data_IF_493423830975
#
_entry.id   IF_493423830975
#
_cell.length_a   1.000
_cell.length_b   1.000
_cell.length_c   1.000
_cell.angle_alpha   90.00
_cell.angle_beta   90.00
_cell.angle_gamma   90.00
#
_symmetry.space_group_name_H-M   'P 1'
#
loop_
_entity.id
_entity.type
_entity.pdbx_description
1 polymer ?
#
# COMPACT_ATOMS: atom_id res chain seq x y z
N UNK A 1 -21.94 42.95 -9.95
CA UNK A 1 -20.24 43.23 -9.87
C UNK A 1 -19.76 43.10 -8.27
N UNK A 2 -18.81 41.74 -7.96
CA UNK A 2 -18.66 41.57 -6.80
C UNK A 2 -17.42 41.54 -6.94
N UNK A 3 -16.75 41.73 -6.16
CA UNK A 3 -14.97 41.70 -6.43
C UNK A 3 -14.09 40.35 -5.46
N UNK A 4 -13.86 38.84 -6.25
CA UNK A 4 -13.01 37.88 -5.48
C UNK A 4 -12.29 38.76 -4.36
N UNK A 5 -11.69 37.66 -3.65
CA UNK A 5 -11.03 38.36 -1.99
C UNK A 5 -9.54 37.19 -2.08
N UNK A 6 -8.78 36.62 -3.39
CA UNK A 6 -7.55 36.17 -3.08
C UNK A 6 -6.23 36.90 -3.92
N UNK A 7 -6.15 37.71 -4.88
CA UNK A 7 -5.28 38.49 -5.07
C UNK A 7 -3.92 38.65 -4.29
N UNK A 8 -3.39 38.20 -4.21
CA UNK A 8 -2.04 37.99 -3.26
C UNK A 8 -0.92 39.03 -4.24
N UNK A 9 -0.59 40.34 -4.71
CA UNK A 9 0.24 40.93 -5.20
C UNK A 9 1.79 41.04 -4.52
N UNK A 10 3.22 40.24 -5.70
CA UNK A 10 4.54 40.50 -5.05
C UNK A 10 4.73 41.92 -5.87
N UNK A 11 5.22 42.28 -4.96
CA UNK A 11 6.22 43.48 -4.94
C UNK A 11 7.99 42.82 -5.93
N UNK A 12 8.16 44.39 -7.10
CA UNK A 12 9.05 43.68 -7.83
C UNK A 12 10.91 43.75 -7.51
N UNK A 13 11.24 42.63 -7.88
CA UNK A 13 12.97 42.73 -7.74
C UNK A 13 13.82 44.19 -8.27
N UNK A 14 14.30 44.87 -7.17
CA UNK A 14 15.29 45.84 -7.69
C UNK A 14 16.46 45.17 -8.03
N UNK A 15 17.54 46.11 -9.36
CA UNK A 15 18.31 45.67 -9.89
C UNK A 15 19.19 47.36 -9.04
N UNK A 16 20.60 46.63 -8.31
CA UNK A 16 21.45 47.71 -7.54
C UNK A 16 22.92 47.12 -7.53
N UNK A 17 23.47 47.44 -8.57
CA UNK A 17 25.04 47.19 -8.88
C UNK A 17 25.81 47.84 -7.97
N UNK A 18 26.70 47.53 -7.37
CA UNK A 18 28.08 48.07 -6.54
C UNK A 18 28.78 46.97 -6.27
N UNK A 19 30.28 47.60 -7.02
CA UNK A 19 31.57 47.18 -7.11
C UNK A 19 32.54 47.50 -5.80
N UNK A 20 33.36 46.19 -5.76
CA UNK A 20 34.45 46.36 -4.96
C UNK A 20 34.34 45.96 -3.56
N UNK A 21 34.83 45.44 -3.00
CA UNK A 21 36.93 45.07 -2.09
C UNK A 21 37.01 43.66 -2.32
N UNK A 22 38.11 43.00 -2.40
CA UNK A 22 38.23 42.06 -2.29
C UNK A 22 39.20 42.13 -0.72
N UNK A 23 38.97 41.10 0.16
CA UNK A 23 39.43 40.43 1.86
C UNK A 23 39.43 38.89 0.93
N UNK A 24 40.44 37.90 1.19
CA UNK A 24 40.76 36.84 0.81
C UNK A 24 40.44 36.02 2.27
N UNK A 25 39.67 35.12 2.78
CA UNK A 25 39.69 34.68 3.37
C UNK A 25 39.43 32.82 3.51
N UNK A 26 40.14 32.07 4.11
CA UNK A 26 40.51 30.69 3.73
C UNK A 26 39.31 29.87 3.06
N UNK A 27 39.26 29.11 2.39
CA UNK A 27 38.24 27.87 2.12
C UNK A 27 38.40 26.62 2.97
N UNK A 28 37.54 26.74 4.23
CA UNK A 28 37.67 25.67 5.06
C UNK A 28 36.55 24.67 4.39
N UNK A 29 36.90 23.84 3.09
CA UNK A 29 35.70 23.10 2.79
C UNK A 29 35.50 21.91 3.73
N UNK A 30 34.64 22.07 4.49
CA UNK A 30 33.81 20.83 5.13
C UNK A 30 33.67 20.14 4.02
N UNK A 31 33.76 18.63 3.75
CA UNK A 31 33.67 17.66 2.84
C UNK A 31 32.44 16.97 4.21
N UNK A 32 31.10 17.14 3.61
CA UNK A 32 30.19 16.13 4.38
C UNK A 32 30.60 14.79 3.31
N UNK A 33 31.60 14.66 4.23
CA UNK A 33 31.45 13.21 3.99
C UNK A 33 29.99 12.36 3.86
N UNK A 34 29.43 12.12 3.09
CA UNK A 34 27.91 11.18 3.06
C UNK A 34 28.52 9.76 3.35
N UNK A 35 28.35 9.74 4.48
CA UNK A 35 28.28 8.00 4.78
C UNK A 35 27.85 7.20 4.25
N UNK A 36 28.39 6.99 2.92
CA UNK A 36 27.53 6.13 2.11
C UNK A 36 27.68 4.96 2.75
N UNK A 37 26.77 4.29 3.25
CA UNK A 37 26.64 2.85 4.38
C UNK A 37 26.70 2.13 2.99
N UNK A 38 27.33 0.99 3.68
CA UNK A 38 27.32 -0.51 2.63
C UNK A 38 26.07 -0.72 2.35
N UNK A 39 25.70 -0.80 1.45
CA UNK A 39 24.12 -1.24 0.75
C UNK A 39 24.93 -3.15 1.00
N UNK A 40 24.48 -3.44 2.29
CA UNK A 40 24.70 -5.16 2.56
C UNK A 40 23.49 -5.85 1.74
N UNK A 41 23.26 -5.65 0.70
CA UNK A 41 22.06 -6.64 -0.50
C UNK A 41 22.17 -7.81 0.54
N UNK A 42 21.48 -7.87 1.37
CA UNK A 42 20.52 -8.99 1.68
C UNK A 42 20.14 -10.04 0.10
N UNK A 43 20.44 -10.68 -0.24
CA UNK A 43 19.73 -11.37 -0.98
C UNK A 43 18.46 -11.76 -0.13
N UNK A 44 17.50 -10.91 -0.50
CA UNK A 44 16.16 -11.64 0.32
C UNK A 44 15.98 -12.66 -0.56
N UNK A 45 15.19 -13.75 0.02
CA UNK A 45 14.79 -15.26 -0.74
C UNK A 45 13.86 -15.02 -1.04
N UNK A 46 13.61 -16.01 -2.23
CA UNK A 46 12.50 -16.32 -2.97
C UNK A 46 11.07 -15.77 -2.69
N UNK A 47 10.11 -15.35 -3.17
CA UNK A 47 8.59 -15.19 -2.61
C UNK A 47 8.15 -16.33 -2.65
N UNK A 48 7.93 -16.36 -1.51
CA UNK A 48 7.16 -18.11 -1.01
C UNK A 48 5.75 -17.87 -1.25
N UNK A 49 5.17 -18.97 -2.54
CA UNK A 49 3.47 -19.08 -2.53
C UNK A 49 2.52 -19.24 -1.10
N UNK A 50 3.44 -19.83 -0.32
CA UNK A 50 3.11 -20.27 1.01
C UNK A 50 3.45 -19.24 2.24
N UNK A 51 2.26 -19.04 2.98
CA UNK A 51 2.54 -18.43 4.17
C UNK A 51 4.11 -18.74 5.00
N UNK A 52 4.57 -18.35 5.53
CA UNK A 52 6.06 -18.45 6.48
C UNK A 52 6.08 -19.42 7.68
N UNK A 53 4.30 -18.82 8.22
CA UNK A 53 4.10 -19.69 9.45
C UNK A 53 2.30 -19.33 9.64
N UNK A 54 1.81 -20.84 10.05
CA UNK A 54 0.53 -20.19 10.48
C UNK A 54 0.17 -19.63 11.83
N UNK A 55 -0.76 -19.06 11.95
CA UNK A 55 -1.42 -17.64 12.24
C UNK A 55 -2.08 -18.82 13.64
N UNK A 56 -1.74 -19.79 14.31
CA UNK A 56 -2.60 -20.20 15.46
C UNK A 56 -3.43 -19.18 16.52
N UNK A 57 -3.02 -18.36 16.69
CA UNK A 57 -4.52 -17.12 17.51
C UNK A 57 -4.16 -16.44 16.75
N UNK A 58 -5.33 -16.13 16.05
CA UNK A 58 -5.63 -14.68 14.99
C UNK A 58 -5.95 -13.73 15.55
N UNK A 59 -5.90 -12.24 15.55
CA UNK A 59 -6.65 -11.29 16.17
C UNK A 59 -7.58 -11.11 15.65
N UNK A 60 -7.87 -10.92 14.03
CA UNK A 60 -8.90 -11.09 13.27
C UNK A 60 -9.10 -12.42 12.03
N UNK A 61 -10.29 -13.10 12.15
CA UNK A 61 -10.71 -13.82 11.12
C UNK A 61 -11.48 -13.11 9.86
N UNK A 62 -10.92 -13.43 8.40
CA UNK A 62 -11.91 -13.06 7.90
C UNK A 62 -12.71 -13.62 6.12
N UNK A 63 -12.97 -13.15 5.52
CA UNK A 63 -12.64 -13.79 4.00
C UNK A 63 -12.60 -12.72 3.13
N UNK A 64 -11.58 -12.85 2.04
CA UNK A 64 -11.63 -11.78 0.80
C UNK A 64 -12.14 -12.84 0.06
N UNK A 65 -13.39 -12.23 -0.63
CA UNK A 65 -14.43 -12.79 -2.28
C UNK A 65 -13.81 -11.85 -2.80
N UNK A 66 -14.32 -12.46 -4.06
CA UNK A 66 -14.20 -11.87 -5.52
C UNK A 66 -13.05 -10.72 -5.49
N UNK A 67 -11.96 -11.29 -5.97
CA UNK A 67 -10.37 -10.22 -5.76
C UNK A 67 -10.56 -10.12 -7.00
N UNK A 68 -10.07 -8.74 -7.74
CA UNK A 68 -9.64 -8.12 -8.71
C UNK A 68 -8.39 -7.98 -7.92
N UNK A 69 -6.80 -8.34 -8.79
CA UNK A 69 -5.63 -7.67 -8.80
C UNK A 69 -5.09 -6.83 -10.12
N UNK A 70 -5.31 -5.64 -9.78
CA UNK A 70 -4.45 -5.41 -10.85
C UNK A 70 -3.34 -4.14 -11.01
N UNK A 71 -2.51 -4.63 -11.52
CA UNK A 71 -1.26 -3.87 -11.32
C UNK A 71 -0.27 -3.13 -12.53
N UNK A 72 0.33 -1.80 -12.08
CA UNK A 72 1.46 -1.40 -12.84
C UNK A 72 2.54 -1.14 -12.25
N UNK A 73 3.78 -0.98 -12.63
CA UNK A 73 5.09 -0.58 -12.87
C UNK A 73 5.16 0.71 -12.10
N UNK A 74 5.66 0.76 -11.13
CA UNK A 74 6.04 2.57 -10.69
C UNK A 74 7.51 2.24 -10.29
N UNK A 75 8.20 3.92 -10.62
CA UNK A 75 9.48 4.30 -9.86
C UNK A 75 10.01 3.40 -8.58
N UNK A 76 11.12 2.91 -8.42
CA UNK A 76 11.07 2.65 -6.67
C UNK A 76 11.78 3.87 -6.31
N UNK A 77 12.06 4.87 -6.65
CA UNK A 77 12.71 5.97 -5.76
C UNK A 77 10.93 6.88 -5.47
N UNK A 78 10.43 7.00 -6.59
CA UNK A 78 8.82 6.98 -6.10
C UNK A 78 8.10 6.87 -5.26
N UNK A 79 8.22 4.99 -4.99
CA UNK A 79 7.65 4.37 -4.16
C UNK A 79 8.50 4.85 -2.91
N UNK A 80 9.39 4.50 -2.66
CA UNK A 80 10.48 5.15 -1.66
C UNK A 80 10.02 6.11 -0.59
N UNK A 81 9.39 7.61 -1.41
CA UNK A 81 9.23 8.60 -0.63
C UNK A 81 7.39 8.39 -0.14
N UNK A 82 7.07 7.16 -0.33
CA UNK A 82 5.35 7.16 0.11
C UNK A 82 6.02 5.51 1.34
N UNK A 83 6.85 5.04 0.84
CA UNK A 83 6.82 3.95 2.13
C UNK A 83 7.01 4.90 3.72
N UNK A 84 6.78 3.88 4.60
CA UNK A 84 7.01 4.51 6.20
C UNK A 84 8.41 4.34 6.53
N UNK A 85 9.11 5.35 7.43
CA UNK A 85 10.51 5.22 7.64
C UNK A 85 10.77 3.77 8.39
N UNK A 86 12.02 3.01 7.94
CA UNK A 86 11.76 1.90 7.99
C UNK A 86 12.04 0.45 7.13
N UNK A 87 11.09 1.14 5.77
CA UNK A 87 10.85 -0.03 4.84
C UNK A 87 11.68 0.80 3.68
N UNK A 88 12.03 -0.09 2.98
CA UNK A 88 12.25 0.29 1.26
C UNK A 88 11.56 -0.88 0.16
N UNK A 89 11.16 -0.34 -0.70
CA UNK A 89 10.63 -0.71 -1.99
C UNK A 89 11.46 -2.27 -2.11
N UNK A 90 10.04 -3.30 -1.72
CA UNK A 90 10.54 -4.84 -2.50
C UNK A 90 10.66 -4.79 -4.05
N UNK A 91 11.54 -4.50 -5.02
CA UNK A 91 11.43 -4.92 -6.10
C UNK A 91 11.68 -6.99 -6.69
N UNK A 92 11.29 -6.69 -8.14
CA UNK A 92 11.48 -8.18 -8.38
C UNK A 92 12.32 -7.35 -10.12
N UNK A 93 13.40 -8.14 -10.17
CA UNK A 93 14.24 -7.58 -11.22
C UNK A 93 14.93 -6.31 -11.61
N UNK A 94 14.68 -5.37 -10.30
CA UNK A 94 14.71 -3.84 -10.04
C UNK A 94 13.52 -3.21 -10.13
N UNK A 95 12.40 -3.77 -10.46
CA UNK A 95 11.28 -3.13 -10.68
C UNK A 95 10.21 -3.45 -9.42
N UNK A 96 9.17 -2.42 -8.81
CA UNK A 96 8.74 -2.23 -8.02
C UNK A 96 6.51 -1.71 -8.53
N UNK A 97 5.82 -1.91 -7.87
CA UNK A 97 4.47 -2.08 -8.08
C UNK A 97 3.18 -1.27 -7.71
N UNK A 98 2.51 -0.61 -8.09
CA UNK A 98 1.16 -0.27 -7.24
C UNK A 98 0.16 -1.67 -7.76
N UNK A 99 -0.44 -2.10 -6.74
CA UNK A 99 -1.75 -2.39 -6.78
C UNK A 99 -2.98 -2.18 -6.81
N UNK A 100 -3.91 -2.02 -7.28
CA UNK A 100 -5.23 -1.67 -7.37
C UNK A 100 -5.89 -3.02 -6.85
N UNK A 101 -6.58 -3.43 -5.81
CA UNK A 101 -7.34 -4.57 -5.71
C UNK A 101 -8.40 -4.06 -4.78
N UNK A 102 -9.40 -4.52 -5.93
CA UNK A 102 -10.73 -4.49 -5.37
C UNK A 102 -11.22 -5.94 -4.77
N UNK A 103 -12.25 -5.97 -3.98
CA UNK A 103 -12.96 -7.27 -3.65
C UNK A 103 -14.15 -6.78 -2.28
N UNK A 104 -14.65 -8.46 -2.18
CA UNK A 104 -15.54 -8.19 -1.10
C UNK A 104 -14.73 -8.80 0.58
N UNK A 105 -15.27 -8.13 1.30
CA UNK A 105 -14.55 -8.56 2.74
C UNK A 105 -15.93 -9.44 3.04
N UNK A 106 -15.99 -10.62 3.85
CA UNK A 106 -16.58 -11.22 4.41
C UNK A 106 -16.52 -11.80 5.65
N UNK A 107 -17.29 -11.84 6.51
CA UNK A 107 -17.50 -12.66 7.95
C UNK A 107 -15.94 -11.80 8.80
N UNK A 108 -15.83 -10.52 8.66
CA UNK A 108 -15.15 -10.35 9.69
C UNK A 108 -15.59 -10.17 11.16
N UNK A 109 -14.48 -11.06 11.93
CA UNK A 109 -14.62 -11.90 12.79
C UNK A 109 -13.62 -11.39 14.41
N UNK A 110 -13.95 -10.81 15.11
CA UNK A 110 -12.28 -11.44 16.06
C UNK A 110 -12.39 -12.48 16.52
N UNK A 111 -11.31 -12.40 17.16
CA UNK A 111 -10.65 -13.99 17.48
C UNK A 111 -10.71 -15.46 16.48
N UNK A 112 -11.59 -16.20 17.27
CA UNK A 112 -12.23 -17.24 16.43
C UNK A 112 -13.47 -17.15 17.20
N UNK A 113 -14.41 -16.03 17.38
CA UNK A 113 -15.81 -15.53 17.11
C UNK A 113 -16.45 -15.21 15.69
N UNK A 114 -17.41 -15.71 15.61
CA UNK A 114 -18.58 -15.87 14.19
C UNK A 114 -17.88 -14.26 13.73
N UNK A 115 -17.99 -13.90 12.21
CA UNK A 115 -18.16 -12.74 11.72
C UNK A 115 -18.93 -11.91 12.27
N UNK A 116 -19.19 -11.19 12.30
CA UNK A 116 -20.28 -9.93 12.48
C UNK A 116 -21.54 -9.52 11.51
N UNK A 117 -22.42 -10.31 11.46
CA UNK A 117 -23.58 -9.65 10.69
C UNK A 117 -23.57 -8.05 10.29
N UNK A 118 -23.55 -7.64 8.74
CA UNK A 118 -23.98 -6.45 8.18
C UNK A 118 -22.39 -5.84 8.26
N UNK A 119 -21.74 -5.68 9.20
CA UNK A 119 -20.55 -4.67 9.97
C UNK A 119 -19.25 -5.52 9.55
N UNK A 120 -19.14 -6.95 9.21
CA UNK A 120 -18.82 -7.95 8.30
C UNK A 120 -18.68 -8.63 7.31
N UNK A 121 -19.13 -7.73 6.54
CA UNK A 121 -19.48 -7.85 4.77
C UNK A 121 -19.51 -6.94 4.00
N UNK A 122 -18.55 -6.22 3.32
CA UNK A 122 -18.25 -4.93 2.46
C UNK A 122 -17.26 -4.80 1.65
N UNK A 123 -17.90 -4.22 0.77
CA UNK A 123 -16.93 -3.97 -0.91
C UNK A 123 -15.55 -3.20 -0.49
N UNK A 124 -14.56 -3.53 -0.68
CA UNK A 124 -13.24 -2.60 -0.09
C UNK A 124 -12.33 -3.06 -1.57
N UNK A 125 -11.61 -1.76 -1.74
CA UNK A 125 -10.28 -0.98 -2.71
C UNK A 125 -9.34 -0.67 -2.05
N UNK A 126 -8.43 -1.31 -2.37
CA UNK A 126 -7.11 -1.04 -1.68
C UNK A 126 -5.89 -0.36 -2.80
N UNK A 127 -5.46 0.63 -2.73
CA UNK A 127 -4.36 1.21 -3.35
C UNK A 127 -3.14 0.52 -2.29
N UNK A 128 -2.19 -0.04 -2.80
CA UNK A 128 -0.73 -0.86 -2.08
C UNK A 128 0.18 -0.65 -2.61
N UNK A 129 1.45 -0.35 -2.06
CA UNK A 129 2.71 -0.62 -2.57
C UNK A 129 3.12 -1.75 -1.94
N UNK A 130 4.43 -2.21 -1.97
CA UNK A 130 5.28 -3.55 -2.08
C UNK A 130 6.63 -2.91 -1.03
N UNK A 131 6.82 -3.98 0.22
CA UNK A 131 7.95 -3.50 1.21
C UNK A 131 8.81 -4.47 1.16
N UNK A 132 9.54 -4.01 2.18
CA UNK A 132 10.36 -4.76 2.69
C UNK A 132 10.69 -3.87 4.17
N UNK A 133 10.89 -4.21 5.31
CA UNK A 133 11.73 -4.08 6.69
C UNK A 133 12.97 -4.43 6.79
N UNK A 134 13.59 -3.69 8.29
CA UNK A 134 14.88 -4.14 8.21
C UNK A 134 14.84 -5.25 8.37
N UNK A 135 14.30 -6.17 8.83
CA UNK A 135 14.25 -7.65 8.88
C UNK A 135 14.39 -8.18 7.89
N UNK A 136 14.22 -7.93 7.15
CA UNK A 136 14.12 -8.73 5.49
C UNK A 136 12.23 -9.39 5.37
N UNK A 137 11.51 -9.04 6.30
CA UNK A 137 10.34 -9.18 6.08
C UNK A 137 9.23 -8.41 5.09
N UNK A 138 8.96 -9.14 4.01
CA UNK A 138 8.48 -8.78 2.63
C UNK A 138 6.81 -8.51 3.37
N UNK A 139 6.31 -7.28 2.46
CA UNK A 139 5.23 -6.87 2.84
C UNK A 139 4.27 -5.91 1.89
N UNK A 140 3.13 -5.71 2.31
CA UNK A 140 2.47 -4.46 1.68
C UNK A 140 2.28 -3.18 2.58
N UNK A 141 2.57 -2.30 1.62
CA UNK A 141 2.16 -0.91 2.56
C UNK A 141 0.42 -0.28 1.69
N UNK A 142 -0.41 0.16 2.58
CA UNK A 142 -1.59 0.96 2.10
C UNK A 142 -1.77 1.81 2.14
N UNK A 143 -1.88 2.41 0.50
CA UNK A 143 -1.81 3.89 0.76
C UNK A 143 -3.06 4.65 0.41
N UNK A 144 -4.34 3.41 0.41
CA UNK A 144 -6.04 3.61 0.65
C UNK A 144 -6.39 2.81 0.96
N UNK A 145 -7.24 2.75 1.56
CA UNK A 145 -8.06 1.52 1.76
C UNK A 145 -9.52 1.87 1.26
N UNK A 146 -10.39 2.30 0.38
CA UNK A 146 -11.85 2.62 0.34
C UNK A 146 -13.01 1.16 0.81
N UNK A 147 -13.86 1.61 1.82
CA UNK A 147 -14.24 0.55 2.86
C UNK A 147 -15.68 1.03 2.34
N UNK A 148 -17.30 0.20 2.54
CA UNK A 148 -18.33 0.53 2.45
C UNK A 148 -19.18 0.68 3.53
N UNK A 149 -18.28 0.26 4.87
CA UNK A 149 -18.55 0.43 6.28
C UNK A 149 -18.04 1.30 7.13
N UNK A 150 -18.82 2.08 7.58
CA UNK A 150 -17.82 2.89 8.26
C UNK A 150 -17.38 3.02 9.76
N UNK A 151 -18.06 1.84 10.42
CA UNK A 151 -17.78 1.42 11.65
C UNK A 151 -16.38 0.85 11.69
N UNK A 152 -16.10 0.02 10.72
CA UNK A 152 -15.00 -1.06 10.21
C UNK A 152 -13.60 0.50 9.66
N UNK A 153 -14.01 1.11 9.07
CA UNK A 153 -13.43 2.47 8.99
C UNK A 153 -12.71 3.25 10.01
N UNK A 154 -13.77 3.33 10.85
CA UNK A 154 -13.34 3.83 12.16
C UNK A 154 -12.38 2.68 13.34
N UNK A 155 -13.13 1.79 13.21
CA UNK A 155 -12.01 0.72 14.00
C UNK A 155 -10.84 0.51 13.14
N UNK A 156 -10.41 0.34 11.98
CA UNK A 156 -9.39 0.63 11.61
C UNK A 156 -8.34 1.80 11.23
N UNK A 157 -8.91 2.59 11.21
CA UNK A 157 -8.28 4.08 11.17
C UNK A 157 -7.73 3.92 12.90
N UNK A 158 -8.68 3.81 13.72
CA UNK A 158 -8.35 4.26 15.40
C UNK A 158 -7.29 2.90 16.03
N UNK A 159 -7.54 1.61 15.61
CA UNK A 159 -6.78 0.48 16.12
C UNK A 159 -5.92 0.59 15.13
N UNK A 160 -5.63 0.06 14.11
CA UNK A 160 -4.20 -0.20 13.57
C UNK A 160 -3.97 0.79 12.49
N UNK A 161 -4.07 2.26 13.03
CA UNK A 161 -3.90 3.34 11.90
C UNK A 161 -3.91 3.20 10.68
N UNK A 162 -4.88 1.94 9.58
CA UNK A 162 -4.67 2.26 8.11
C UNK A 162 -4.95 3.24 7.88
N UNK A 163 -4.94 3.73 6.54
CA UNK A 163 -5.72 4.15 5.58
C UNK A 163 -7.09 4.41 5.24
N UNK A 164 -7.82 3.90 6.18
CA UNK A 164 -9.30 3.51 5.83
C UNK A 164 -9.74 5.14 4.82
N UNK A 165 -10.80 4.75 4.00
CA UNK A 165 -11.54 5.72 3.35
C UNK A 165 -13.03 5.34 3.28
N UNK A 166 -13.64 5.92 4.12
CA UNK A 166 -15.25 5.49 4.12
C UNK A 166 -16.06 6.22 2.44
N UNK A 167 -16.04 4.97 1.74
CA UNK A 167 -16.63 5.20 0.51
C UNK A 167 -18.25 4.34 0.22
N UNK A 168 -18.78 5.08 -0.70
CA UNK A 168 -20.27 4.43 -1.57
C UNK A 168 -19.83 3.42 -2.65
N UNK A 169 -20.01 1.92 -2.49
CA UNK A 169 -19.14 0.80 -2.95
C UNK A 169 -19.99 -0.54 -3.44
N UNK A 170 -20.42 -0.64 -4.81
CA UNK A 170 -20.72 -1.71 -4.73
C UNK A 170 -20.00 -2.63 -5.38
N UNK A 171 -20.38 -3.89 -5.70
CA UNK A 171 -19.63 -4.96 -6.45
C UNK A 171 -20.97 -6.03 -7.21
N UNK A 172 -20.31 -5.97 -8.46
CA UNK A 172 -21.86 -6.72 -9.06
C UNK A 172 -21.13 -7.88 -10.09
N UNK A 173 -21.85 -8.42 -9.78
CA UNK A 173 -21.63 -10.23 -11.07
C UNK A 173 -22.28 -10.36 -11.64
N UNK A 174 -22.16 -10.54 -13.28
CA UNK A 174 -22.71 -10.70 -14.70
C UNK A 174 -22.50 -11.82 -15.10
N UNK A 175 -22.87 -13.00 -14.83
CA UNK A 175 -22.02 -14.07 -15.52
C UNK A 175 -20.34 -14.07 -15.18
N UNK A 176 -19.50 -14.07 -15.96
CA UNK A 176 -18.33 -14.07 -15.53
C UNK A 176 -17.30 -12.79 -15.66
N UNK A 177 -18.50 -11.65 -15.25
CA UNK A 177 -18.12 -10.30 -15.44
C UNK A 177 -18.10 -9.68 -14.22
N UNK A 178 -17.41 -8.96 -13.52
CA UNK A 178 -17.49 -8.30 -12.32
C UNK A 178 -17.36 -6.77 -12.31
N UNK A 179 -18.19 -5.94 -11.69
CA UNK A 179 -18.02 -4.54 -11.82
C UNK A 179 -18.12 -3.88 -10.60
N UNK A 180 -16.89 -3.24 -10.05
CA UNK A 180 -16.89 -2.56 -8.81
C UNK A 180 -16.69 -1.19 -8.58
N UNK A 181 -17.45 -0.52 -8.13
CA UNK A 181 -17.69 0.87 -8.24
C UNK A 181 -17.37 1.27 -6.81
N UNK A 182 -16.75 2.62 -6.49
CA UNK A 182 -16.32 2.89 -5.22
C UNK A 182 -16.60 4.55 -5.60
N UNK A 183 -16.60 5.30 -4.68
CA UNK A 183 -16.96 7.02 -4.44
C UNK A 183 -16.65 7.80 -3.29
N UNK A 184 -15.79 8.12 -2.88
CA UNK A 184 -14.96 8.74 -1.61
C UNK A 184 -16.35 9.31 -1.08
N UNK A 185 -16.14 9.61 0.32
CA UNK A 185 -17.32 9.83 1.43
C UNK A 185 -16.26 10.72 2.50
N UNK A 186 -15.90 10.53 3.03
CA UNK A 186 -14.61 10.40 4.38
C UNK A 186 -13.59 9.74 4.58
N UNK A 187 -12.49 10.14 5.03
CA UNK A 187 -12.10 11.55 5.20
C UNK A 187 -11.32 11.51 3.71
N UNK A 188 -11.02 12.94 3.39
CA UNK A 188 -9.96 13.57 1.98
C UNK A 188 -11.56 14.23 1.17
N UNK A 189 -10.82 14.16 -0.03
CA UNK A 189 -11.87 14.98 -1.10
C UNK A 189 -12.75 14.00 -1.11
N UNK A 190 -14.01 14.63 -1.11
CA UNK A 190 -15.05 13.58 -1.85
C UNK A 190 -15.16 13.82 -3.23
N UNK A 191 -15.94 12.43 -3.68
CA UNK A 191 -15.92 12.51 -5.28
C UNK A 191 -14.95 11.54 -5.95
N UNK A 192 -13.80 11.79 -5.26
CA UNK A 192 -13.17 10.37 -5.92
C UNK A 192 -13.46 9.32 -5.90
N UNK A 193 -13.18 8.72 -7.06
CA UNK A 193 -14.36 7.14 -7.77
C UNK A 193 -13.64 6.54 -8.33
N UNK A 194 -14.07 5.31 -8.20
CA UNK A 194 -13.86 4.15 -9.64
C UNK A 194 -14.64 3.49 -9.94
N UNK A 195 -14.15 3.25 -11.13
CA UNK A 195 -15.00 1.77 -11.77
C UNK A 195 -14.16 0.95 -12.12
N UNK A 196 -13.57 -0.56 -12.45
CA UNK A 196 -13.39 -1.40 -12.46
C UNK A 196 -13.68 -2.52 -13.04
N UNK A 197 -14.02 -2.64 -14.51
CA UNK A 197 -14.90 -4.07 -14.64
C UNK A 197 -14.01 -5.03 -15.27
N UNK A 198 -13.82 -6.30 -14.75
CA UNK A 198 -13.12 -7.40 -15.08
C UNK A 198 -14.07 -9.05 -15.42
N UNK A 199 -13.10 -9.06 -16.32
CA UNK A 199 -13.90 -10.05 -16.49
C UNK A 199 -12.97 -11.28 -16.65
N UNK A 200 -13.82 -12.60 -15.95
CA UNK A 200 -13.26 -13.82 -15.08
C UNK A 200 -12.62 -14.64 -16.74
N UNK A 201 -11.09 -15.41 -16.26
CA UNK A 201 -10.55 -16.07 -17.35
C UNK A 201 -10.66 -17.52 -16.36
N UNK A 202 -9.74 -18.23 -17.18
CA UNK A 202 -9.44 -19.31 -16.95
C UNK A 202 -8.21 -19.49 -15.45
N UNK A 203 -8.30 -20.58 -15.05
CA UNK A 203 -7.51 -21.28 -13.70
C UNK A 203 -6.06 -20.90 -13.98
N UNK A 204 -5.20 -20.55 -13.48
CA UNK A 204 -3.66 -20.07 -13.54
C UNK A 204 -3.22 -21.31 -12.78
N UNK A 205 -2.92 -22.55 -13.68
CA UNK A 205 -2.30 -23.83 -12.87
C UNK A 205 -0.69 -23.36 -11.98
N UNK A 206 -0.10 -22.91 -12.54
CA UNK A 206 1.23 -22.77 -12.22
C UNK A 206 1.63 -20.96 -12.59
N UNK A 207 1.27 -20.04 -11.20
CA UNK A 207 1.75 -18.74 -11.60
C UNK A 207 3.40 -18.24 -11.59
N UNK A 208 3.17 -17.51 -12.15
CA UNK A 208 5.21 -16.83 -12.60
C UNK A 208 5.49 -16.45 -11.51
N UNK A 209 6.91 -15.91 -11.36
CA UNK A 209 7.01 -15.27 -10.25
C UNK A 209 6.94 -13.95 -9.76
N UNK A 210 6.12 -12.67 -10.89
CA UNK A 210 5.75 -11.83 -10.75
C UNK A 210 4.05 -11.83 -9.78
N UNK A 211 3.48 -13.08 -10.93
CA UNK A 211 1.88 -13.27 -10.45
C UNK A 211 2.40 -13.60 -8.45
N UNK A 212 3.17 -14.73 -8.04
CA UNK A 212 3.68 -14.27 -7.17
C UNK A 212 4.56 -13.52 -6.06
N UNK A 213 5.09 -12.20 -6.82
CA UNK A 213 5.51 -11.70 -5.94
C UNK A 213 4.46 -10.53 -5.93
N UNK A 214 3.40 -10.33 -6.89
CA UNK A 214 2.29 -9.34 -6.62
C UNK A 214 1.09 -10.34 -5.56
N UNK A 215 1.08 -10.88 -5.58
CA UNK A 215 -0.28 -11.88 -4.56
C UNK A 215 0.10 -12.45 -3.35
N UNK A 216 1.53 -13.05 -3.83
CA UNK A 216 1.99 -14.08 -2.13
C UNK A 216 2.10 -12.97 -1.26
N UNK A 217 1.63 -12.39 -0.59
CA UNK A 217 2.06 -11.41 0.50
C UNK A 217 1.30 -11.69 1.89
N UNK A 218 2.45 -11.57 2.76
CA UNK A 218 2.10 -12.01 3.91
C UNK A 218 1.99 -11.23 5.71
N UNK A 219 2.09 -10.41 5.22
CA UNK A 219 1.40 -9.30 6.19
C UNK A 219 1.59 -7.78 5.36
N UNK A 220 1.62 -6.65 6.14
CA UNK A 220 1.48 -5.34 5.90
C UNK A 220 2.29 -4.48 7.00
N UNK A 221 2.81 -3.63 6.65
CA UNK A 221 3.81 -2.78 7.52
C UNK A 221 2.49 -1.10 7.48
N UNK A 222 2.86 -0.67 8.66
CA UNK A 222 1.64 0.24 9.25
C UNK A 222 3.01 1.02 9.62
N UNK A 223 2.94 2.57 9.89
CA UNK A 223 3.63 3.49 10.22
C UNK A 223 2.43 3.31 11.56
N UNK A 224 4.00 3.45 13.38
CA UNK A 224 3.39 3.47 14.62
C UNK A 224 3.30 4.85 15.41
N UNK A 225 3.64 5.22 16.26
CA UNK A 225 4.58 5.90 17.36
C UNK A 225 5.86 5.18 17.57
N UNK A 226 7.19 5.43 17.33
CA UNK A 226 8.50 4.69 17.46
C UNK A 226 8.40 3.71 16.52
N UNK A 227 8.06 3.64 14.88
CA UNK A 227 8.44 2.95 14.37
C UNK A 227 7.40 2.76 13.19
N UNK A 228 7.44 1.14 12.52
CA UNK A 228 6.88 0.64 11.89
C UNK A 228 6.38 -0.91 12.50
N UNK A 229 5.67 -1.09 12.55
CA UNK A 229 4.54 -2.28 12.99
C UNK A 229 4.31 -3.24 11.54
N UNK A 230 4.65 -4.51 11.80
CA UNK A 230 4.19 -5.51 10.70
C UNK A 230 3.00 -6.30 11.30
N UNK A 231 2.21 -6.49 11.08
CA UNK A 231 0.92 -7.05 11.06
C UNK A 231 1.20 -7.98 10.29
N UNK A 232 1.25 -9.35 10.27
CA UNK A 232 0.96 -10.52 9.97
C UNK A 232 -0.33 -11.18 9.02
N UNK A 233 -0.31 -11.57 8.31
CA UNK A 233 -1.68 -12.51 7.45
C UNK A 233 -0.94 -13.92 7.18
N UNK A 234 -2.42 -15.12 7.27
CA UNK A 234 -1.83 -15.85 6.19
C UNK A 234 -3.22 -16.49 6.16
N UNK A 235 -3.34 -16.75 4.57
CA UNK A 235 -4.63 -17.67 4.05
C UNK A 235 -3.65 -19.37 3.27
N UNK A 236 -4.64 -19.70 2.56
CA UNK A 236 -4.41 -20.71 1.50
C UNK A 236 -3.72 -20.28 0.30
N UNK A 237 -2.85 -21.15 -0.23
CA UNK A 237 -2.73 -20.43 -1.58
C UNK A 237 -3.79 -19.68 -2.63
N UNK A 238 -3.34 -18.87 -3.03
CA UNK A 238 -4.52 -18.35 -4.12
C UNK A 238 -5.02 -18.85 -5.29
N UNK A 239 -6.01 -19.41 -5.94
CA UNK A 239 -6.70 -19.54 -7.02
C UNK A 239 -6.46 -19.33 -7.64
N UNK A 240 -6.16 -18.72 -8.37
CA UNK A 240 -5.66 -17.31 -9.81
C UNK A 240 -6.02 -17.71 -10.65
N UNK A 241 -6.86 -16.90 -11.16
CA UNK A 241 -7.31 -16.92 -12.42
C UNK A 241 -6.88 -15.57 -13.38
N UNK A 242 -6.62 -16.06 -15.16
CA UNK A 242 -6.48 -15.08 -15.88
C UNK A 242 -7.65 -13.97 -15.75
N UNK A 243 -7.55 -12.78 -16.14
CA UNK A 243 -8.56 -11.94 -16.00
C UNK A 243 -8.46 -11.20 -17.16
N UNK A 244 -9.35 -10.34 -18.06
CA UNK A 244 -9.20 -9.13 -18.70
C UNK A 244 -9.83 -7.89 -18.09
N UNK A 245 -9.40 -6.87 -18.01
CA UNK A 245 -9.27 -5.51 -17.89
C UNK A 245 -10.92 -5.02 -18.95
N UNK A 246 -11.75 -4.98 -18.46
CA UNK A 246 -12.95 -4.39 -19.86
C UNK A 246 -12.63 -2.78 -19.60
N UNK A 247 -12.81 -2.40 -18.49
CA UNK A 247 -13.00 -0.65 -17.98
C UNK A 247 -12.16 -0.56 -16.57
N UNK A 248 -11.40 0.23 -16.67
CA UNK A 248 -10.19 1.18 -15.54
C UNK A 248 -10.21 2.31 -15.74
N UNK A 249 -11.59 3.40 -15.24
CA UNK A 249 -11.61 4.00 -14.68
C UNK A 249 -11.43 4.66 -12.92
N UNK A 250 -10.03 5.22 -13.06
CA UNK A 250 -9.87 5.27 -11.42
C UNK A 250 -9.31 6.88 -10.75
N UNK A 251 -9.05 7.36 -10.18
CA UNK A 251 -8.63 8.58 -9.47
C UNK A 251 -7.52 7.92 -7.78
N UNK A 252 -8.14 6.25 -7.40
CA UNK A 252 -7.91 5.87 -6.27
C UNK A 252 -6.03 6.46 -6.42
N UNK A 253 -5.14 5.84 -7.20
CA UNK A 253 -4.20 5.89 -7.25
C UNK A 253 -3.32 7.25 -7.39
N UNK A 254 -3.90 8.20 -7.89
CA UNK A 254 -3.52 9.93 -8.08
C UNK A 254 -3.92 10.16 -6.40
N UNK A 255 -5.18 10.00 -5.91
CA UNK A 255 -5.44 10.39 -4.35
C UNK A 255 -4.69 10.23 -3.18
N UNK A 256 -4.09 8.49 -3.66
CA UNK A 256 -3.12 8.16 -2.77
C UNK A 256 -1.59 8.32 -2.63
N UNK A 257 -1.63 9.45 -3.75
CA UNK A 257 -0.48 10.25 -3.29
C UNK A 257 1.06 9.70 -4.88
N UNK A 258 0.28 8.64 -5.66
CA UNK A 258 0.63 8.34 -6.48
C UNK A 258 0.67 9.13 -8.37
N UNK A 259 1.88 8.63 -9.29
CA UNK A 259 1.23 9.69 -10.31
C UNK A 259 -0.08 8.83 -11.00
N UNK A 260 -0.53 9.78 -11.95
CA UNK A 260 -2.21 9.06 -12.76
C UNK A 260 -1.09 7.81 -13.52
N UNK A 261 -1.83 6.80 -13.13
CA UNK A 261 -1.58 5.13 -14.13
C UNK A 261 -1.03 5.53 -15.69
N UNK A 262 -0.11 5.18 -16.23
CA UNK A 262 0.12 5.32 -17.64
C UNK A 262 0.10 3.89 -18.05
N UNK A 263 -0.24 3.57 -19.34
CA UNK A 263 -0.32 2.32 -20.32
C UNK A 263 -0.87 1.26 -19.16
N UNK A 264 -0.93 0.08 -20.26
CA UNK A 264 -1.83 -1.22 -19.84
C UNK A 264 -1.24 -1.48 -18.57
N UNK A 265 -2.32 -2.38 -17.47
CA UNK A 265 -1.51 -3.12 -16.28
C UNK A 265 -0.60 -4.18 -16.77
N UNK A 266 0.60 -4.46 -15.90
CA UNK A 266 1.61 -5.58 -16.13
C UNK A 266 0.89 -6.32 -15.65
N UNK A 267 -0.46 -6.81 -14.62
CA UNK A 267 -0.54 -8.44 -14.36
C UNK A 267 -2.06 -7.32 -14.25
N UNK A 268 -3.26 -8.56 -14.71
CA UNK A 268 -4.86 -8.85 -14.76
C UNK A 268 -4.67 -10.03 -13.96
N UNK A 269 -5.40 -10.25 -12.76
CA UNK A 269 -5.52 -11.95 -12.23
C UNK A 269 -7.13 -11.39 -11.30
N UNK A 270 -7.63 -12.58 -11.14
CA UNK A 270 -8.95 -12.95 -10.55
C UNK A 270 -8.67 -13.89 -9.63
N UNK A 271 -9.16 -13.63 -8.37
CA UNK A 271 -9.71 -14.79 -7.36
C UNK A 271 -10.86 -15.01 -7.00
N UNK A 272 -11.72 -15.99 -6.61
CA UNK A 272 -12.78 -16.54 -5.67
C UNK A 272 -12.88 -16.03 -4.55
N UNK A 273 -11.20 -16.17 -4.24
CA UNK A 273 -11.22 -15.81 -2.75
C UNK A 273 -10.49 -16.78 -1.62
N UNK A 274 -10.37 -16.48 -0.51
CA UNK A 274 -9.39 -17.24 0.23
C UNK A 274 -10.06 -16.86 1.56
N UNK A 275 -9.95 -17.80 2.90
CA UNK A 275 -10.13 -17.40 4.16
C UNK A 275 -8.74 -17.31 4.88
N UNK A 276 -8.74 -16.03 5.49
CA UNK A 276 -7.37 -14.97 5.97
C UNK A 276 -7.67 -15.22 7.38
N UNK A 277 -6.59 -15.09 8.29
CA UNK A 277 -6.13 -15.11 9.42
C UNK A 277 -5.16 -13.98 9.59
N UNK A 278 -5.63 -13.22 10.77
CA UNK A 278 -4.92 -11.77 11.24
C UNK A 278 -3.67 -11.79 12.14
N UNK A 279 -2.24 -11.86 12.51
CA UNK A 279 -2.17 -11.66 13.81
C UNK A 279 -1.79 -10.73 14.30
N UNK A 280 -0.95 -10.80 15.28
CA UNK A 280 -1.21 -9.42 16.02
C UNK A 280 -0.02 -8.81 15.46
N UNK A 281 0.22 -7.03 15.96
CA UNK A 281 1.34 -6.72 15.67
C UNK A 281 2.40 -6.71 16.10
N UNK A 282 3.85 -7.30 15.02
CA UNK A 282 5.27 -7.02 15.77
C UNK A 282 5.75 -5.79 15.86
N UNK A 283 5.90 -5.13 16.51
CA UNK A 283 6.46 -4.13 17.00
C UNK A 283 8.21 -3.88 16.60
N UNK A 284 9.07 -3.01 16.56
CA UNK A 284 10.30 -3.49 16.09
C UNK A 284 10.74 -3.83 17.53
N UNK A 285 11.43 -4.11 17.71
CA UNK A 285 12.35 -4.65 19.74
C UNK A 285 12.89 -3.03 18.70
N UNK A 286 12.96 -2.24 19.98
CA UNK A 286 13.83 -0.56 19.88
C UNK A 286 15.26 -1.62 19.86
N UNK A 287 16.42 -1.45 19.22
CA UNK A 287 17.97 -1.73 19.07
C UNK A 287 18.26 -1.17 20.37
N UNK A 288 18.63 -2.30 21.29
CA UNK A 288 19.69 -1.97 22.35
C UNK A 288 21.14 -1.26 22.16
N UNK A 289 20.81 0.30 22.75
CA UNK A 289 22.25 0.79 22.14
C UNK A 289 22.91 -0.25 22.39
N UNK A 290 24.16 -0.45 22.06
CA UNK A 290 25.34 -1.31 22.67
C UNK A 290 25.99 -0.99 23.79
N UNK A 291 26.17 -0.69 24.96
CA UNK A 291 26.54 -0.23 26.08
C UNK A 291 27.99 -0.02 25.99
N UNK A 292 28.73 1.00 25.47
CA UNK A 292 30.49 1.19 25.37
C UNK A 292 30.49 0.92 26.96
N UNK A 293 31.16 -0.24 26.59
CA UNK A 293 32.31 -0.60 28.30
C UNK A 293 33.38 0.08 27.99
N UNK A 294 33.22 1.30 29.76
CA UNK A 294 33.86 2.00 30.47
C UNK A 294 35.11 1.76 30.36
N UNK A 295 36.33 1.83 30.04
CA UNK A 295 37.42 1.94 30.46
C UNK A 295 37.55 2.46 31.97
#
# INVERSE_FOLDING_TARGET
MGKRPWEVAFPPVGSGLHTHHSTAWGHSRLFCDAVVMPSTERSLGPVSPDAPSAISSPLLTQRWLDLAFVHWEVDPALAAGLLPAGTVPDTLHGKTYVGLVAFRMDRVGWFRLPGVPYFGAFPETNVRLYSVDAHGRRGVVFRSMDAARLVPVLLGRAGFRLPYVWSRMSVRADGDTLVYDSSRRWPGPRGVSSRITLRKGELVEEPTELEHFLTARWGMHNAFPGGVAYLPNDHPRWPLHRADLVECQEELVAAAGLPELQGEPVSVLYSPGVPVRLGRPARPRAMSTPSVPSQ
#
